data_IF_745412013391
#
_entry.id   IF_745412013391
#
_cell.length_a   1.000
_cell.length_b   1.000
_cell.length_c   1.000
_cell.angle_alpha   90.00
_cell.angle_beta   90.00
_cell.angle_gamma   90.00
#
_symmetry.space_group_name_H-M   'P 1'
#
loop_
_entity.id
_entity.type
_entity.pdbx_description
1 polymer ?
#
# COMPACT_ATOMS: atom_id res chain seq x y z
N UNK A 1 9.48 -5.26 -23.19
CA UNK A 1 10.19 -4.71 -22.17
C UNK A 1 9.42 -3.62 -20.81
N UNK A 2 8.91 -4.90 -20.27
CA UNK A 2 7.89 -4.05 -19.36
C UNK A 2 8.14 -2.66 -18.51
N UNK A 3 7.49 -2.12 -18.99
CA UNK A 3 6.38 -1.08 -18.37
C UNK A 3 6.06 -1.36 -17.01
N UNK A 4 6.21 -1.13 -16.04
CA UNK A 4 5.49 -1.46 -14.48
C UNK A 4 4.30 -0.39 -14.90
N UNK A 5 3.09 -0.14 -14.92
CA UNK A 5 2.37 0.63 -14.72
C UNK A 5 2.04 1.21 -12.89
N UNK A 6 2.77 0.77 -12.31
CA UNK A 6 3.18 1.32 -10.68
C UNK A 6 4.73 2.38 -11.05
N UNK A 7 4.44 3.21 -9.73
CA UNK A 7 5.36 4.13 -9.78
C UNK A 7 5.46 4.42 -8.52
N UNK A 8 6.96 5.33 -8.06
CA UNK A 8 6.64 5.41 -6.11
C UNK A 8 5.89 6.61 -6.15
N UNK A 9 4.97 6.86 -5.28
CA UNK A 9 3.93 7.81 -5.21
C UNK A 9 2.51 7.67 -5.28
N UNK A 10 2.82 6.15 -6.31
CA UNK A 10 1.31 5.48 -6.62
C UNK A 10 0.57 5.41 -5.40
N UNK A 11 -0.99 5.63 -5.45
CA UNK A 11 -1.84 4.94 -4.48
C UNK A 11 -2.31 3.81 -5.59
N UNK A 12 -2.34 2.90 -4.22
CA UNK A 12 -2.63 1.29 -4.69
C UNK A 12 -4.01 0.79 -3.74
N UNK A 13 -4.71 -0.10 -4.41
CA UNK A 13 -5.67 -0.76 -2.92
C UNK A 13 -5.80 -2.18 -2.84
N UNK A 14 -6.15 -3.11 -2.41
CA UNK A 14 -6.06 -4.30 -2.06
C UNK A 14 -7.78 -4.90 -2.38
N UNK A 15 -8.25 -4.97 -3.52
CA UNK A 15 -9.48 -5.62 -3.90
C UNK A 15 -9.55 -6.23 -2.76
N UNK A 16 -8.99 -8.11 -2.78
CA UNK A 16 -8.80 -8.88 -2.16
C UNK A 16 -8.11 -9.47 -0.47
N UNK A 17 -8.38 -10.20 0.15
CA UNK A 17 -7.18 -10.78 1.48
C UNK A 17 -7.74 -9.44 2.56
N UNK A 18 -6.35 -9.86 3.22
CA UNK A 18 -6.98 -9.49 4.88
C UNK A 18 -6.97 -7.86 4.67
N UNK A 19 -6.22 -7.33 3.72
CA UNK A 19 -6.37 -5.79 3.94
C UNK A 19 -7.39 -5.22 2.64
N UNK A 20 -8.22 -5.98 2.46
CA UNK A 20 -8.81 -5.87 1.34
C UNK A 20 -9.87 -4.12 1.48
N UNK A 21 -9.80 -3.65 0.71
CA UNK A 21 -10.08 -1.81 0.94
C UNK A 21 -9.59 -0.78 1.71
N UNK A 22 -8.39 -1.43 1.87
CA UNK A 22 -7.36 -0.21 2.50
C UNK A 22 -6.46 -0.33 1.20
N UNK A 23 -5.88 1.32 1.16
CA UNK A 23 -5.37 2.17 0.32
C UNK A 23 -3.84 2.27 0.62
N UNK A 24 -2.99 1.96 0.13
CA UNK A 24 -1.55 2.11 0.02
C UNK A 24 -0.87 3.19 -0.57
N UNK A 25 0.51 3.58 -0.50
CA UNK A 25 1.34 4.13 -1.08
C UNK A 25 2.10 3.90 -1.84
N UNK A 26 2.93 3.56 -2.70
CA UNK A 26 3.94 3.00 -3.38
C UNK A 26 5.26 3.73 -3.10
N UNK A 27 5.83 3.00 -1.91
CA UNK A 27 6.98 3.90 -1.78
C UNK A 27 8.19 2.89 -2.84
N UNK A 28 8.68 1.98 -3.43
CA UNK A 28 9.47 1.18 -4.34
C UNK A 28 8.54 0.33 -5.32
N UNK A 29 9.61 0.28 -6.26
CA UNK A 29 9.21 -0.69 -7.09
C UNK A 29 10.00 -1.62 -7.99
N UNK A 30 10.00 -3.25 -7.21
CA UNK A 30 11.22 -4.19 -7.51
C UNK A 30 10.77 -4.63 -8.70
N UNK A 31 10.60 -4.03 -9.99
CA UNK A 31 10.43 -4.29 -11.71
C UNK A 31 11.04 -5.89 -11.37
N UNK A 32 12.42 -6.38 -11.43
CA UNK A 32 12.51 -7.42 -11.47
C UNK A 32 12.03 -8.66 -10.83
N UNK A 33 11.02 -8.37 -9.53
CA UNK A 33 10.89 -9.44 -8.86
C UNK A 33 9.23 -9.36 -8.92
N UNK A 34 8.50 -8.39 -9.52
CA UNK A 34 7.14 -7.69 -10.06
C UNK A 34 6.50 -7.52 -8.37
N UNK A 35 7.25 -6.85 -7.86
CA UNK A 35 6.85 -6.63 -6.71
C UNK A 35 7.07 -5.05 -5.95
N UNK A 36 6.05 -4.56 -5.09
CA UNK A 36 5.62 -3.11 -4.70
C UNK A 36 6.17 -3.42 -3.30
N UNK A 37 7.02 -2.29 -2.68
CA UNK A 37 6.78 -1.76 -1.11
C UNK A 37 5.67 -0.71 -1.49
N UNK A 38 4.93 -0.91 -0.47
CA UNK A 38 3.35 -0.25 -0.34
C UNK A 38 3.53 0.04 1.20
N UNK A 39 3.66 1.72 1.62
CA UNK A 39 3.10 2.18 3.03
C UNK A 39 1.55 2.29 2.78
N UNK A 40 0.98 2.06 4.08
CA UNK A 40 -0.27 2.03 4.27
C UNK A 40 -0.68 2.52 5.59
N UNK A 41 -2.16 3.10 6.29
CA UNK A 41 -2.27 3.28 7.43
C UNK A 41 -3.50 2.54 7.69
N UNK A 42 -3.31 1.74 8.76
CA UNK A 42 -4.81 1.64 9.46
C UNK A 42 -5.24 2.59 10.08
N UNK A 43 -6.33 3.29 9.26
CA UNK A 43 -7.32 4.27 10.03
C UNK A 43 -7.11 4.82 11.21
N UNK A 44 -7.25 6.05 11.87
CA UNK A 44 -7.50 6.37 13.32
C UNK A 44 -7.57 5.40 14.36
N UNK A 45 -7.04 4.91 14.79
CA UNK A 45 -7.33 3.42 15.59
C UNK A 45 -7.44 3.83 17.09
N UNK A 46 -7.04 4.81 17.29
CA UNK A 46 -7.31 5.20 18.95
C UNK A 46 -7.77 7.03 19.42
N UNK A 47 -8.76 7.43 19.65
CA UNK A 47 -8.55 8.56 20.21
C UNK A 47 -8.30 8.54 21.60
N UNK A 48 -7.17 8.26 21.77
CA UNK A 48 -6.71 8.69 23.62
C UNK A 48 -6.03 10.54 23.49
N UNK A 49 -6.87 11.02 24.45
CA UNK A 49 -6.50 12.48 24.50
C UNK A 49 -6.22 13.10 23.56
N UNK A 50 -7.24 13.10 23.10
CA UNK A 50 -7.46 14.24 21.57
C UNK A 50 -5.75 13.88 20.70
N UNK A 51 -5.28 13.06 20.51
CA UNK A 51 -3.68 12.58 19.80
C UNK A 51 -4.72 11.59 18.38
N UNK A 52 -4.61 11.98 17.70
CA UNK A 52 -5.11 11.08 16.54
C UNK A 52 -3.70 9.97 16.07
N UNK A 53 -3.53 8.86 16.70
CA UNK A 53 -2.13 8.13 15.94
C UNK A 53 -2.58 7.32 15.03
N UNK A 54 -1.98 7.40 13.94
CA UNK A 54 -2.00 6.40 12.84
C UNK A 54 -1.20 5.30 12.98
N UNK A 55 -1.38 3.93 12.97
CA UNK A 55 -0.25 2.70 12.62
C UNK A 55 -0.36 3.28 11.32
N UNK A 56 1.20 3.12 11.09
CA UNK A 56 1.40 2.98 9.48
C UNK A 56 2.49 1.64 9.39
N UNK A 57 2.06 0.93 8.35
CA UNK A 57 2.29 -0.16 8.05
C UNK A 57 3.44 -0.31 6.58
N UNK A 58 4.34 -1.12 6.62
CA UNK A 58 5.29 -1.41 5.59
C UNK A 58 4.97 -2.68 4.79
N UNK A 59 4.02 -3.46 3.62
CA UNK A 59 4.35 -4.16 3.11
C UNK A 59 4.65 -4.37 2.05
N UNK A 60 5.16 -5.51 1.48
CA UNK A 60 6.35 -5.64 0.43
C UNK A 60 4.81 -7.09 -0.74
N UNK A 61 4.51 -6.37 -1.75
CA UNK A 61 3.56 -7.08 -2.36
C UNK A 61 3.43 -7.40 -3.69
N UNK A 62 3.47 -8.38 -4.19
CA UNK A 62 2.92 -8.45 -5.94
C UNK A 62 2.04 -7.66 -6.57
N UNK A 63 2.51 -7.31 -7.83
CA UNK A 63 1.33 -6.86 -9.01
C UNK A 63 0.43 -7.17 -8.76
N UNK A 64 -0.07 -8.53 -8.88
CA UNK A 64 -1.15 -8.70 -8.92
C UNK A 64 -2.64 -8.96 -7.21
N UNK A 65 -1.39 -8.32 -6.59
CA UNK A 65 -2.38 -8.07 -5.14
C UNK A 65 -2.80 -7.08 -5.05
N UNK A 66 -2.57 -6.12 -5.88
CA UNK A 66 -3.47 -4.62 -5.63
C UNK A 66 -3.32 -3.84 -6.94
N UNK A 67 -4.32 -3.20 -7.08
CA UNK A 67 -4.49 -2.23 -7.87
C UNK A 67 -4.27 -0.70 -8.21
N UNK A 68 -4.50 -0.16 -8.98
CA UNK A 68 -4.11 1.14 -9.15
C UNK A 68 -5.75 1.96 -8.79
N UNK A 69 -5.60 3.35 -7.82
CA UNK A 69 -6.74 3.75 -7.39
C UNK A 69 -7.34 5.22 -8.24
#
# INVERSE_FOLDING_TARGET
MGFTEYAPGDVVHFPEGPFSGICGVVREVYARRAKLRVEFGEGLVHREGNVLRERRHSLTVGYDEVELS
#
